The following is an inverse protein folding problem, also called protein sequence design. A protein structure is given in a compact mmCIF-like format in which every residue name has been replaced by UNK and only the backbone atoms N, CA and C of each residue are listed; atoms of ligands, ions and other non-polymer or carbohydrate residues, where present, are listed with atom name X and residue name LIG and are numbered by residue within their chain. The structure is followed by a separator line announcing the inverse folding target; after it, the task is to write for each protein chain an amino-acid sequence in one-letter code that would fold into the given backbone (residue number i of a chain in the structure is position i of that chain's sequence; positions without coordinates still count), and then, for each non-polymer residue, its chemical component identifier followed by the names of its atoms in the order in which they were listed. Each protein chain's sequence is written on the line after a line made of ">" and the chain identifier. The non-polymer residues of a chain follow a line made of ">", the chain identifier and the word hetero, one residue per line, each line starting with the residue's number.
data_IF_452985748475
#
_entry.id   IF_452985748475
#
_cell.length_a   1.000
_cell.length_b   1.000
_cell.length_c   1.000
_cell.angle_alpha   90.00
_cell.angle_beta   90.00
_cell.angle_gamma   90.00
#
_symmetry.space_group_name_H-M   'P 1'
#
loop_
_entity.id
_entity.type
_entity.pdbx_description
1 polymer ?
#
# COMPACT_ATOMS: atom_id res chain seq x y z
N UNK A 1 7.41 17.49 4.39
CA UNK A 1 8.18 16.08 4.56
C UNK A 1 7.47 15.05 4.34
N UNK A 2 7.69 14.42 3.12
CA UNK A 2 7.20 13.00 2.70
C UNK A 2 7.48 11.79 3.12
N UNK A 3 6.27 11.04 3.48
CA UNK A 3 6.73 9.70 3.45
C UNK A 3 6.79 8.69 2.41
N UNK A 4 7.01 7.80 2.49
CA UNK A 4 6.51 6.65 1.30
C UNK A 4 6.43 4.98 2.10
N UNK A 5 5.24 4.86 1.50
CA UNK A 5 4.45 3.68 2.44
C UNK A 5 4.19 2.46 1.72
N UNK A 6 5.10 1.40 2.05
CA UNK A 6 4.35 0.36 1.57
C UNK A 6 3.33 -0.72 2.28
N UNK A 7 2.36 -1.04 1.58
CA UNK A 7 0.90 -1.28 2.24
C UNK A 7 1.29 -2.86 1.59
N UNK A 8 0.77 -3.60 2.55
CA UNK A 8 0.91 -5.24 2.32
C UNK A 8 -0.41 -5.66 2.52
N UNK A 9 -0.65 -6.79 1.52
CA UNK A 9 -1.86 -7.37 1.85
C UNK A 9 -1.42 -9.31 1.81
N UNK A 10 -0.98 -9.88 2.91
CA UNK A 10 -0.72 -11.03 3.25
C UNK A 10 -1.74 -11.97 2.71
N UNK A 11 -1.26 -13.11 2.17
CA UNK A 11 -1.85 -14.01 2.00
C UNK A 11 -2.96 -14.05 0.30
N UNK A 12 -1.78 -13.29 -0.34
CA UNK A 12 -2.10 -12.34 -1.89
C UNK A 12 -0.98 -13.08 -2.72
N UNK A 13 -0.74 -12.89 -3.79
CA UNK A 13 0.21 -13.27 -4.75
C UNK A 13 0.12 -11.30 -5.41
N UNK A 14 -1.22 -10.96 -5.69
CA UNK A 14 -1.17 -9.88 -6.37
C UNK A 14 -2.77 -9.48 -6.26
N UNK A 15 -3.05 -8.31 -6.01
CA UNK A 15 -4.45 -7.88 -6.18
C UNK A 15 -5.04 -7.02 -6.40
N UNK A 16 -5.85 -6.54 -7.24
CA UNK A 16 -6.51 -5.06 -7.84
C UNK A 16 -7.32 -4.81 -7.08
N UNK A 17 -7.22 -3.57 -6.15
CA UNK A 17 -8.26 -3.15 -5.01
C UNK A 17 -8.55 -1.54 -5.77
N UNK A 18 -9.89 -1.14 -5.36
CA UNK A 18 -10.24 0.15 -5.75
C UNK A 18 -10.37 0.91 -4.85
N UNK A 19 -9.20 2.19 -4.99
CA UNK A 19 -10.06 3.53 -3.62
C UNK A 19 -11.08 4.59 -4.42
N UNK A 20 -11.64 5.62 -3.66
CA UNK A 20 -11.95 6.84 -4.45
C UNK A 20 -10.48 7.41 -3.79
N UNK A 21 -10.00 8.39 -4.27
CA UNK A 21 -9.73 9.29 -4.27
C UNK A 21 -9.85 10.37 -4.74
N UNK A 22 -10.26 11.34 -3.97
CA UNK A 22 -11.70 12.85 -4.37
C UNK A 22 -12.79 12.07 -4.77
N UNK A 23 -12.97 12.72 -6.27
CA UNK A 23 -13.70 12.12 -7.05
C UNK A 23 -13.83 10.87 -7.84
N UNK A 24 -12.67 10.43 -7.80
CA UNK A 24 -12.36 9.22 -8.73
C UNK A 24 -12.37 8.04 -8.29
N UNK A 25 -12.51 7.21 -8.76
CA UNK A 25 -12.03 5.59 -8.30
C UNK A 25 -11.14 4.68 -9.01
N UNK A 26 -10.20 4.76 -8.60
CA UNK A 26 -8.34 4.23 -8.64
C UNK A 26 -8.40 3.38 -8.51
N UNK A 27 -7.66 2.24 -9.83
CA UNK A 27 -7.33 0.86 -9.36
C UNK A 27 -5.95 1.22 -8.79
N UNK A 28 -5.63 0.31 -7.72
CA UNK A 28 -4.02 0.46 -7.02
C UNK A 28 -3.40 -1.12 -7.38
N UNK A 29 -3.14 -1.76 -7.77
CA UNK A 29 -2.61 -3.00 -7.81
C UNK A 29 -1.30 -3.26 -7.02
N UNK A 30 -1.49 -4.36 -6.11
CA UNK A 30 -0.66 -4.59 -5.35
C UNK A 30 -0.19 -6.05 -5.91
N UNK A 31 1.26 -6.13 -5.53
CA UNK A 31 1.99 -7.34 -6.38
C UNK A 31 3.47 -7.49 -5.74
N UNK A 32 3.73 -8.49 -6.36
CA UNK A 32 5.39 -9.11 -5.49
C UNK A 32 4.77 -10.08 -4.62
N UNK A 33 4.02 -10.50 -4.40
CA UNK A 33 3.56 -11.87 -3.17
C UNK A 33 4.25 -12.82 -4.29
N UNK A 34 4.91 -13.85 -3.32
CA UNK A 34 5.22 -14.93 -3.42
C UNK A 34 5.46 -15.80 -2.28
N UNK A 35 5.26 -17.15 -2.87
CA UNK A 35 5.10 -18.27 -2.22
C UNK A 35 6.56 -19.35 -2.37
N UNK A 36 7.31 -19.25 -1.38
CA UNK A 36 8.60 -20.01 -2.15
C UNK A 36 9.28 -20.95 -0.83
N UNK A 37 10.45 -21.64 -1.04
CA UNK A 37 10.93 -22.06 0.02
C UNK A 37 11.56 -21.31 1.42
N UNK A 38 11.33 -20.60 1.02
CA UNK A 38 12.03 -18.83 2.06
C UNK A 38 11.07 -18.29 2.85
N UNK A 39 9.69 -18.60 2.42
CA UNK A 39 8.69 -18.29 3.28
C UNK A 39 7.35 -17.49 2.04
N UNK A 40 6.78 -16.90 2.64
CA UNK A 40 5.38 -16.56 2.01
C UNK A 40 5.53 -15.16 2.28
N UNK A 41 5.48 -14.30 1.08
CA UNK A 41 5.61 -12.86 0.82
C UNK A 41 4.42 -12.57 0.49
N UNK A 42 3.95 -11.14 0.83
CA UNK A 42 2.90 -10.27 0.78
C UNK A 42 2.77 -9.29 -0.57
N UNK A 43 1.58 -9.69 -1.18
CA UNK A 43 1.37 -8.75 -2.48
C UNK A 43 1.97 -7.48 -1.70
N UNK A 44 2.12 -6.57 -2.37
CA UNK A 44 2.91 -5.04 -1.97
C UNK A 44 2.55 -3.67 -3.03
N UNK A 45 1.89 -2.68 -2.63
CA UNK A 45 1.90 -1.48 -3.05
C UNK A 45 2.53 -0.38 -2.40
N UNK A 46 3.34 0.33 -3.27
CA UNK A 46 4.50 1.33 -2.80
C UNK A 46 4.00 2.89 -3.38
N UNK A 47 3.78 3.87 -2.01
CA UNK A 47 3.16 5.18 -2.69
C UNK A 47 3.91 6.13 -1.45
N UNK A 48 4.07 7.05 -2.40
CA UNK A 48 4.79 8.47 -1.43
C UNK A 48 3.71 9.80 -1.69
N UNK A 49 2.49 9.33 -2.11
CA UNK A 49 1.56 10.37 -2.99
C UNK A 49 0.14 10.25 -1.35
N UNK A 50 0.58 11.37 -1.27
CA UNK A 50 -0.38 11.65 0.41
C UNK A 50 -1.62 11.06 0.06
N UNK A 51 -2.61 11.76 -0.89
CA UNK A 51 -3.83 11.00 -1.01
C UNK A 51 -4.23 9.85 -1.43
N UNK A 52 -3.19 9.08 -1.70
CA UNK A 52 -2.97 7.35 -1.74
C UNK A 52 -3.05 7.02 -0.76
N UNK A 53 -2.53 7.47 0.19
CA UNK A 53 -2.03 6.79 1.51
C UNK A 53 -3.10 7.30 2.02
N UNK A 54 -4.02 8.53 1.81
CA UNK A 54 -5.03 8.48 3.00
C UNK A 54 -6.13 8.20 2.36
N UNK A 55 -6.40 7.67 1.22
CA UNK A 55 -7.44 6.62 0.63
C UNK A 55 -7.28 5.09 1.24
N UNK A 56 -6.14 5.03 0.82
CA UNK A 56 -5.86 3.32 1.53
C UNK A 56 -6.67 3.05 3.13
N UNK A 57 -5.53 4.27 3.52
CA UNK A 57 -5.74 3.93 5.40
C UNK A 57 -6.94 4.45 5.85
N UNK A 58 -8.46 5.12 4.69
CA UNK A 58 -9.14 5.16 5.33
C UNK A 58 -10.22 4.19 4.94
N UNK A 59 -9.68 3.26 4.06
CA UNK A 59 -10.78 1.94 3.35
C UNK A 59 -11.14 0.99 4.53
N UNK A 60 -11.96 0.55 4.23
CA UNK A 60 -12.50 -0.86 5.17
C UNK A 60 -11.64 -1.93 5.01
N UNK A 61 -10.70 -1.98 3.95
CA UNK A 61 -9.84 -3.35 3.49
C UNK A 61 -8.72 -3.15 4.99
N UNK A 62 -8.30 -1.41 4.98
CA UNK A 62 -7.13 -1.33 6.13
C UNK A 62 -8.06 -1.67 7.33
N UNK A 63 -8.99 -0.85 7.78
CA UNK A 63 -9.20 -0.91 8.72
C UNK A 63 -9.83 -1.76 9.29
N UNK A 64 -10.17 -3.58 8.69
CA UNK A 64 -10.68 -4.71 8.61
C UNK A 64 -9.49 -5.73 9.08
N UNK A 65 -7.98 -4.86 8.62
CA UNK A 65 -6.91 -5.50 8.67
C UNK A 65 -6.34 -6.38 7.39
N UNK A 66 -7.34 -6.13 6.46
CA UNK A 66 -6.74 -6.69 5.45
C UNK A 66 -5.22 -5.94 4.67
N UNK A 67 -5.54 -4.91 4.41
CA UNK A 67 -4.21 -3.91 4.21
C UNK A 67 -3.44 -3.63 5.67
N UNK A 68 -2.56 -3.79 5.48
CA UNK A 68 -1.65 -3.42 6.79
C UNK A 68 -0.47 -2.73 6.06
N UNK A 69 -0.15 -1.85 7.29
CA UNK A 69 1.33 -1.03 6.75
C UNK A 69 2.26 -1.59 6.94
N UNK A 70 3.19 -1.66 5.83
CA UNK A 70 4.77 -2.26 6.44
C UNK A 70 5.88 -1.52 6.48
N UNK A 71 6.49 -0.95 6.21
CA UNK A 71 7.25 -0.55 5.50
C UNK A 71 7.27 1.17 5.83
N UNK A 72 7.69 2.07 6.49
CA UNK A 72 7.43 3.25 6.42
C UNK A 72 8.96 4.24 6.11
N UNK A 73 9.08 4.92 4.88
CA UNK A 73 10.27 5.22 4.91
C UNK A 73 10.27 7.06 4.81
N UNK A 74 11.21 7.95 5.53
CA UNK A 74 10.59 9.38 5.26
C UNK A 74 11.62 9.70 4.23
N UNK A 75 11.30 10.38 3.42
CA UNK A 75 11.76 11.05 2.25
C UNK A 75 11.75 12.33 2.45
N UNK A 76 12.78 13.20 3.38
CA UNK A 76 12.68 14.03 3.73
C UNK A 76 12.92 15.15 2.58
N UNK A 77 12.54 16.38 2.69
CA UNK A 77 12.34 17.50 1.75
C UNK A 77 14.04 17.91 1.37
N UNK A 78 14.32 17.54 0.29
CA UNK A 78 15.80 17.31 0.54
C UNK A 78 16.16 18.80 0.22
N UNK A 79 15.49 19.79 1.20
CA UNK A 79 15.82 21.06 0.30
C UNK A 79 16.67 21.36 1.38
N UNK A 80 17.23 21.68 0.84
CA UNK A 80 18.59 22.15 1.92
C UNK A 80 17.98 23.19 2.14
#
# INVERSE_FOLDING_TARGET
>A
MKKRITYEIHGQIERNSYFRIGKALMRIEFTGGAINSTGVYPAQYTTDNPLFQRAIENSEAFRNGEIKRGRVDIIGDSNP
#
